data_IF_896222716987
#
_entry.id   IF_896222716987
#
_cell.length_a   1.000
_cell.length_b   1.000
_cell.length_c   1.000
_cell.angle_alpha   90.00
_cell.angle_beta   90.00
_cell.angle_gamma   90.00
#
_symmetry.space_group_name_H-M   'P 1'
#
loop_
_entity.id
_entity.type
_entity.pdbx_description
1 polymer ?
#
# COMPACT_ATOMS: atom_id res chain seq x y z
N UNK A 1 12.31 -13.41 2.26
CA UNK A 1 11.48 -13.76 3.54
C UNK A 1 10.26 -14.59 3.65
N UNK A 2 9.96 -15.57 4.42
CA UNK A 2 8.84 -16.74 4.38
C UNK A 2 7.65 -15.43 5.45
N UNK A 3 6.35 -15.09 4.27
CA UNK A 3 5.60 -14.78 5.36
C UNK A 3 4.29 -15.70 5.25
N UNK A 4 4.47 -16.53 7.07
CA UNK A 4 3.24 -16.83 7.38
C UNK A 4 1.66 -15.95 7.98
N UNK A 5 0.86 -16.13 7.35
CA UNK A 5 -0.28 -15.53 7.46
C UNK A 5 -1.24 -16.11 8.56
N UNK A 6 -1.65 -14.98 9.33
CA UNK A 6 -2.33 -16.07 10.63
C UNK A 6 -3.60 -16.19 10.28
N UNK A 7 -5.00 -17.10 10.35
CA UNK A 7 -6.06 -17.59 9.76
C UNK A 7 -6.43 -16.47 9.71
N UNK A 8 -7.58 -16.36 8.95
CA UNK A 8 -8.65 -15.21 8.42
C UNK A 8 -9.98 -14.69 9.75
N UNK A 9 -10.27 -16.37 10.47
CA UNK A 9 -10.99 -16.31 11.25
C UNK A 9 -10.34 -16.25 12.79
N UNK A 10 -9.44 -15.80 12.80
CA UNK A 10 -8.22 -15.57 14.01
C UNK A 10 -9.28 -13.99 14.94
N UNK A 11 -10.02 -14.30 15.55
CA UNK A 11 -10.90 -12.91 16.67
C UNK A 11 -9.95 -12.08 17.28
N UNK A 12 -8.31 -13.23 17.60
CA UNK A 12 -7.48 -12.27 18.73
C UNK A 12 -5.80 -12.43 18.20
N UNK A 13 -5.24 -11.79 17.85
CA UNK A 13 -3.37 -11.79 17.78
C UNK A 13 -2.98 -12.74 19.17
N UNK A 14 -2.38 -14.40 18.27
CA UNK A 14 -1.84 -14.87 19.49
C UNK A 14 -0.36 -14.31 19.92
N UNK A 15 -0.35 -14.64 21.15
CA UNK A 15 0.55 -14.27 22.50
C UNK A 15 2.11 -14.61 21.82
N UNK A 16 2.37 -15.38 21.01
CA UNK A 16 3.27 -16.41 20.78
C UNK A 16 4.02 -15.69 19.14
N UNK A 17 3.21 -14.64 18.51
CA UNK A 17 3.42 -13.89 17.15
C UNK A 17 4.08 -12.74 18.33
N UNK A 18 3.59 -11.93 19.32
CA UNK A 18 3.98 -11.18 19.94
C UNK A 18 5.71 -11.45 20.65
N UNK A 19 5.96 -12.40 21.10
CA UNK A 19 7.11 -13.23 21.63
C UNK A 19 8.32 -13.44 20.12
N UNK A 20 7.34 -13.69 18.95
CA UNK A 20 8.53 -13.90 18.18
C UNK A 20 8.99 -12.92 17.60
N UNK A 21 8.38 -11.41 17.86
CA UNK A 21 8.62 -10.13 17.53
C UNK A 21 10.00 -9.57 18.56
N UNK A 22 10.61 -10.22 19.74
CA UNK A 22 11.77 -9.74 20.47
C UNK A 22 12.68 -10.37 19.92
N UNK A 23 13.11 -11.44 19.35
CA UNK A 23 14.24 -11.94 19.00
C UNK A 23 15.32 -11.08 17.80
N UNK A 24 15.07 -9.78 17.82
CA UNK A 24 15.96 -9.30 16.57
C UNK A 24 17.20 -9.14 17.08
N UNK A 25 18.05 -8.78 15.84
CA UNK A 25 19.61 -8.35 15.99
C UNK A 25 19.27 -6.72 16.72
N UNK A 26 19.40 -6.33 17.80
CA UNK A 26 19.37 -4.88 18.30
C UNK A 26 20.67 -4.72 18.09
N UNK A 27 21.12 -3.09 17.27
CA UNK A 27 22.63 -2.82 17.44
C UNK A 27 22.73 -1.93 19.36
N UNK A 28 21.69 -1.84 20.20
CA UNK A 28 22.03 -1.51 21.33
C UNK A 28 21.61 -1.71 22.11
N UNK A 29 21.66 -2.00 23.55
CA UNK A 29 20.42 -1.95 24.31
C UNK A 29 19.29 -0.97 24.46
N UNK A 30 19.49 0.09 24.12
CA UNK A 30 18.79 1.19 23.41
C UNK A 30 17.58 1.14 22.83
N UNK A 31 17.78 0.16 21.71
CA UNK A 31 17.29 -0.34 20.66
C UNK A 31 15.91 -1.18 20.80
N UNK A 32 17.02 -2.37 21.77
CA UNK A 32 16.16 -2.95 22.21
C UNK A 32 15.07 -2.35 23.11
N UNK A 33 15.09 -2.06 24.61
CA UNK A 33 14.63 -1.33 24.83
C UNK A 33 13.07 -0.78 24.45
N UNK A 34 13.54 0.56 23.49
CA UNK A 34 12.29 0.80 22.69
C UNK A 34 11.81 0.10 22.07
N UNK A 35 12.40 -1.02 21.28
CA UNK A 35 11.91 -2.16 20.44
C UNK A 35 10.40 -3.17 21.24
N UNK A 36 11.16 -3.34 22.77
CA UNK A 36 10.33 -4.17 23.84
C UNK A 36 9.33 -3.05 23.61
N UNK A 37 8.93 -1.79 23.99
CA UNK A 37 8.12 -1.14 24.65
C UNK A 37 6.85 -0.84 23.32
N UNK A 38 7.07 -0.80 22.36
CA UNK A 38 6.13 -0.69 21.19
C UNK A 38 5.49 -1.79 20.76
N UNK A 39 6.20 -3.10 21.03
CA UNK A 39 5.49 -4.46 21.09
C UNK A 39 5.14 -4.25 21.82
N UNK A 40 4.92 -4.38 23.06
CA UNK A 40 4.08 -4.28 23.92
C UNK A 40 3.05 -3.28 24.20
N UNK A 41 3.21 -2.32 23.46
CA UNK A 41 1.99 -1.50 22.95
C UNK A 41 1.35 -1.47 22.08
N UNK A 42 1.91 -2.20 21.23
CA UNK A 42 0.99 -3.03 20.03
C UNK A 42 -0.08 -3.96 20.25
N UNK A 43 0.52 -4.77 20.92
CA UNK A 43 0.01 -5.86 21.76
C UNK A 43 -1.47 -4.82 23.20
N UNK A 44 -1.01 -4.10 23.49
CA UNK A 44 -2.10 -3.89 24.48
C UNK A 44 -3.04 -3.44 23.29
N UNK A 45 -3.47 -2.63 22.80
CA UNK A 45 -3.51 -2.40 21.00
C UNK A 45 -4.69 -3.14 20.47
N UNK A 46 -3.82 -4.33 20.62
CA UNK A 46 -4.43 -5.69 19.83
C UNK A 46 -5.66 -6.65 20.37
N UNK A 47 -5.48 -6.44 21.68
CA UNK A 47 -6.54 -7.04 22.84
C UNK A 47 -7.49 -5.65 23.15
N UNK A 48 -7.57 -4.83 22.68
CA UNK A 48 -8.37 -3.73 22.72
C UNK A 48 -7.90 -2.83 24.49
N UNK A 49 -7.22 -3.16 24.72
CA UNK A 49 -6.22 -2.75 26.19
C UNK A 49 -6.23 -0.90 26.35
N UNK A 50 -5.93 -0.54 25.15
CA UNK A 50 -5.77 0.97 25.13
C UNK A 50 -6.60 1.40 23.73
N UNK A 51 -7.07 2.43 24.04
CA UNK A 51 -7.73 3.40 22.37
C UNK A 51 -6.54 3.29 21.46
N UNK A 52 -6.86 3.93 20.23
CA UNK A 52 -6.12 4.21 18.97
C UNK A 52 -4.79 5.44 19.49
N UNK A 53 -5.06 6.16 20.33
CA UNK A 53 -4.52 7.13 20.31
C UNK A 53 -3.74 7.28 21.36
N UNK A 54 -3.63 6.54 22.36
CA UNK A 54 -3.08 6.32 23.30
C UNK A 54 -1.79 5.00 22.96
N UNK A 55 -2.43 3.99 22.15
CA UNK A 55 -1.46 3.20 21.51
C UNK A 55 -0.43 3.88 20.68
N UNK A 56 -0.86 4.85 19.92
CA UNK A 56 -0.41 5.56 18.99
C UNK A 56 1.03 6.41 19.96
N UNK A 57 0.45 7.00 20.92
CA UNK A 57 1.15 7.84 21.88
C UNK A 57 2.49 6.62 22.79
N UNK A 58 1.93 5.68 23.07
CA UNK A 58 2.74 4.31 23.83
C UNK A 58 3.77 3.94 22.53
N UNK A 59 3.74 4.07 21.52
CA UNK A 59 4.67 3.67 20.50
C UNK A 59 5.25 4.20 20.05
N UNK A 60 4.95 5.70 19.72
CA UNK A 60 5.75 6.52 19.45
C UNK A 60 7.22 7.12 20.68
N UNK A 61 6.78 7.40 21.71
CA UNK A 61 7.54 7.40 23.27
C UNK A 61 8.33 7.41 23.50
N UNK A 62 8.52 5.44 22.71
CA UNK A 62 9.89 5.11 23.25
C UNK A 62 11.54 6.20 22.23
N UNK A 63 11.05 5.88 20.59
CA UNK A 63 11.51 6.55 20.10
C UNK A 63 11.73 7.99 19.76
N UNK A 64 10.77 8.72 20.32
CA UNK A 64 10.12 10.16 20.56
C UNK A 64 11.19 10.79 21.53
N UNK A 65 11.39 10.00 22.66
CA UNK A 65 12.50 10.13 23.98
C UNK A 65 13.45 10.29 23.89
N UNK A 66 14.29 9.32 23.04
CA UNK A 66 15.41 8.26 22.98
C UNK A 66 16.10 8.87 21.43
N UNK A 67 17.35 9.87 22.45
CA UNK A 67 18.73 10.04 21.07
C UNK A 67 19.21 9.14 20.45
N UNK A 68 19.65 9.58 18.60
CA UNK A 68 20.10 8.72 17.79
C UNK A 68 21.11 8.16 18.63
N UNK A 69 21.88 7.01 18.17
CA UNK A 69 22.22 5.48 19.06
C UNK A 69 23.78 6.11 17.93
N UNK A 70 25.17 6.28 18.68
CA UNK A 70 26.28 6.22 17.58
C UNK A 70 26.67 5.03 17.17
N UNK A 71 26.33 3.76 16.56
CA UNK A 71 27.09 3.22 16.13
C UNK A 71 28.11 3.25 15.15
N UNK A 72 28.57 4.21 14.74
CA UNK A 72 29.47 4.09 13.52
C UNK A 72 28.95 4.03 12.09
N UNK A 73 27.69 3.53 12.10
CA UNK A 73 26.82 3.46 10.46
C UNK A 73 26.16 4.82 10.04
N UNK A 74 25.76 4.83 8.88
CA UNK A 74 25.18 5.92 7.89
C UNK A 74 24.03 5.75 7.90
N UNK A 75 23.45 5.12 9.30
CA UNK A 75 22.04 4.79 9.00
C UNK A 75 21.59 4.42 10.49
N UNK A 76 22.47 5.28 11.77
CA UNK A 76 21.90 5.51 13.08
C UNK A 76 20.45 5.76 13.20
N UNK A 77 20.45 7.48 12.93
CA UNK A 77 19.05 7.66 12.99
C UNK A 77 17.77 7.08 11.96
N UNK A 78 17.81 6.60 11.19
CA UNK A 78 16.89 5.77 10.90
C UNK A 78 16.43 3.91 11.41
N UNK A 79 17.34 3.63 12.36
CA UNK A 79 17.75 2.18 12.80
C UNK A 79 16.58 2.05 13.19
N UNK A 80 15.90 2.54 14.75
CA UNK A 80 15.08 2.82 15.48
C UNK A 80 13.86 2.64 14.39
N UNK A 81 13.59 3.40 13.62
CA UNK A 81 12.25 3.75 12.92
C UNK A 81 12.28 2.10 11.82
N UNK A 82 12.99 1.82 11.34
CA UNK A 82 12.94 0.73 10.53
C UNK A 82 13.03 -0.45 11.44
N UNK A 83 13.05 -0.56 12.60
CA UNK A 83 12.92 -1.90 13.36
C UNK A 83 11.14 -1.80 13.51
N UNK A 84 10.54 -0.45 14.37
CA UNK A 84 9.38 -0.01 14.25
C UNK A 84 8.48 -0.36 13.27
N UNK A 85 9.15 0.12 11.61
CA UNK A 85 8.30 -0.12 10.60
C UNK A 85 8.13 -1.27 10.05
N UNK A 86 9.35 -2.60 10.33
CA UNK A 86 9.43 -3.75 10.18
C UNK A 86 7.77 -4.57 11.57
N UNK A 87 7.95 -4.11 12.56
CA UNK A 87 6.96 -5.17 13.48
C UNK A 87 5.62 -4.52 12.85
N UNK A 88 5.30 -3.08 12.77
CA UNK A 88 3.72 -2.46 11.74
C UNK A 88 3.73 -3.41 10.29
N UNK A 89 4.82 -3.55 9.21
CA UNK A 89 4.76 -4.61 8.13
C UNK A 89 4.45 -5.80 8.76
N UNK A 90 5.01 -6.23 9.84
CA UNK A 90 4.85 -7.93 9.98
C UNK A 90 3.22 -7.88 10.20
N UNK A 91 2.78 -7.10 11.40
CA UNK A 91 1.18 -6.93 11.94
C UNK A 91 0.54 -6.72 10.65
N UNK A 92 0.73 -5.78 9.33
CA UNK A 92 -0.39 -5.40 8.70
C UNK A 92 0.47 -6.77 7.69
N UNK A 93 1.24 -7.64 7.39
CA UNK A 93 0.80 -8.52 6.24
C UNK A 93 0.34 -10.34 7.33
N UNK A 94 1.01 -10.52 8.40
CA UNK A 94 0.46 -11.73 8.95
C UNK A 94 -0.66 -11.70 9.99
N UNK A 95 -1.21 -10.30 10.45
CA UNK A 95 -2.62 -10.19 11.32
C UNK A 95 -3.71 -10.62 10.38
N UNK A 96 -4.82 -11.08 10.24
CA UNK A 96 -5.89 -11.48 9.58
C UNK A 96 -6.54 -9.85 8.97
N UNK A 97 -6.52 -9.77 7.71
CA UNK A 97 -6.97 -8.74 6.69
C UNK A 97 -8.68 -7.86 7.51
N UNK A 98 -9.18 -8.85 8.03
CA UNK A 98 -10.13 -7.89 9.13
C UNK A 98 -9.82 -7.28 10.36
N UNK A 99 -8.43 -7.33 10.10
CA UNK A 99 -7.27 -6.44 11.23
C UNK A 99 -6.93 -5.28 10.42
N UNK A 100 -6.98 -5.20 9.54
CA UNK A 100 -6.18 -4.26 8.52
C UNK A 100 -6.50 -3.13 8.95
N UNK A 101 -7.84 -3.16 8.91
CA UNK A 101 -8.52 -0.93 9.25
C UNK A 101 -8.08 -0.52 10.87
N UNK A 102 -7.41 -1.54 11.25
CA UNK A 102 -7.36 -1.14 12.39
C UNK A 102 -5.62 -0.90 12.92
N UNK A 103 -5.19 -1.57 11.90
CA UNK A 103 -3.91 -0.69 11.93
C UNK A 103 -3.73 0.31 11.25
N UNK A 104 -4.49 0.47 9.89
CA UNK A 104 -4.37 1.88 9.57
C UNK A 104 -5.09 2.80 10.18
N UNK A 105 -5.71 3.00 11.01
CA UNK A 105 -6.49 3.67 12.48
C UNK A 105 -5.06 4.13 13.20
N UNK A 106 -4.19 3.07 13.34
CA UNK A 106 -3.34 3.11 14.57
C UNK A 106 -2.31 3.83 13.69
N UNK A 107 -1.75 3.67 12.35
CA UNK A 107 -0.55 3.96 11.77
C UNK A 107 -1.00 5.65 11.60
N UNK A 108 -2.48 5.80 11.51
CA UNK A 108 -3.02 7.39 10.92
C UNK A 108 -3.03 8.23 12.17
N UNK A 109 -3.16 7.61 13.41
CA UNK A 109 -2.89 8.08 14.74
C UNK A 109 -1.31 8.69 15.09
N UNK A 110 -0.78 7.47 14.96
CA UNK A 110 1.31 7.51 14.79
C UNK A 110 1.40 8.77 13.45
N UNK A 111 1.00 8.88 12.71
CA UNK A 111 0.87 9.86 11.74
C UNK A 111 1.27 11.55 12.04
N UNK A 112 -0.08 11.14 12.86
CA UNK A 112 -0.76 12.93 13.83
C UNK A 112 0.07 13.61 15.03
N UNK A 113 1.26 12.16 16.17
CA UNK A 113 1.94 12.52 16.78
C UNK A 113 2.64 13.65 16.82
N UNK A 114 2.88 15.05 17.95
CA UNK A 114 3.64 15.89 17.12
C UNK A 114 4.92 15.97 18.09
N UNK A 115 4.78 14.77 18.86
CA UNK A 115 6.63 15.17 19.42
C UNK A 115 7.34 14.36 18.30
N UNK A 116 8.35 14.81 18.64
CA UNK A 116 9.65 15.26 17.48
C UNK A 116 10.21 13.53 17.78
N UNK A 117 10.72 13.15 16.56
CA UNK A 117 11.53 12.16 16.24
C UNK A 117 12.91 12.18 16.65
N UNK A 118 13.38 11.55 17.89
CA UNK A 118 14.24 11.24 18.19
C UNK A 118 14.83 12.64 18.91
N UNK A 119 13.99 13.31 19.50
CA UNK A 119 14.24 14.46 20.42
C UNK A 119 14.42 15.98 19.62
N UNK A 120 14.08 15.61 18.26
CA UNK A 120 14.41 16.48 16.82
C UNK A 120 15.89 16.75 16.80
N UNK A 121 16.51 15.24 17.04
CA UNK A 121 17.58 15.22 16.26
C UNK A 121 18.12 14.71 15.11
N UNK A 122 16.49 14.12 14.49
CA UNK A 122 16.51 13.76 13.21
C UNK A 122 16.03 14.66 11.98
N UNK A 123 16.66 15.17 11.56
CA UNK A 123 17.14 16.07 10.60
C UNK A 123 16.56 15.92 9.41
N UNK A 124 15.32 17.03 8.36
CA UNK A 124 15.50 16.88 6.71
C UNK A 124 16.56 17.59 6.44
N UNK A 125 17.55 16.41 5.46
CA UNK A 125 18.66 17.10 4.64
C UNK A 125 18.43 18.38 3.46
N UNK A 126 17.59 18.28 3.77
CA UNK A 126 17.06 19.81 2.50
C UNK A 126 17.16 20.62 3.19
N UNK A 127 16.05 20.97 4.38
CA UNK A 127 16.24 22.25 5.59
C UNK A 127 16.46 22.14 6.83
N UNK A 128 16.96 21.26 7.05
CA UNK A 128 17.63 20.93 8.50
C UNK A 128 16.41 21.12 10.20
N UNK A 129 15.43 20.91 9.31
CA UNK A 129 14.57 20.92 10.59
C UNK A 129 14.12 19.48 11.11
N UNK A 130 13.40 19.38 12.10
CA UNK A 130 12.98 18.06 12.61
C UNK A 130 12.09 17.30 11.58
N UNK A 131 12.19 16.47 11.49
CA UNK A 131 11.49 15.36 10.87
C UNK A 131 10.07 14.92 11.09
N UNK A 132 9.00 15.35 11.19
CA UNK A 132 7.66 14.57 11.61
C UNK A 132 7.35 13.55 11.76
N UNK A 133 6.58 12.76 12.62
CA UNK A 133 5.85 11.72 12.58
C UNK A 133 4.99 11.33 10.80
N UNK A 134 4.77 12.61 10.86
CA UNK A 134 3.47 12.90 9.58
C UNK A 134 4.20 11.97 8.54
N UNK A 135 3.54 11.40 7.93
CA UNK A 135 3.75 10.46 6.20
C UNK A 135 5.15 8.80 6.78
N UNK A 136 4.86 9.18 8.19
CA UNK A 136 5.53 7.93 8.29
C UNK A 136 7.13 7.80 7.86
N UNK A 137 7.86 8.39 8.64
CA UNK A 137 9.49 8.87 7.43
C UNK A 137 9.78 7.04 7.57
N UNK A 138 10.75 7.40 6.64
CA UNK A 138 11.36 5.60 6.31
C UNK A 138 10.49 4.52 6.09
N UNK A 139 9.06 4.78 6.39
CA UNK A 139 8.05 3.13 6.09
C UNK A 139 8.27 2.48 5.13
N UNK A 140 8.97 3.38 4.28
CA UNK A 140 8.71 2.70 2.96
C UNK A 140 9.90 2.23 2.39
N UNK A 141 11.11 2.09 3.26
CA UNK A 141 12.62 1.63 3.31
C UNK A 141 12.49 -0.05 2.99
N UNK A 142 11.73 -0.66 5.04
CA UNK A 142 11.31 -1.90 5.11
C UNK A 142 10.57 -2.20 3.81
N UNK A 143 9.29 -1.37 3.77
CA UNK A 143 8.37 -2.02 2.86
C UNK A 143 8.84 -2.51 1.77
N UNK A 144 9.90 -1.54 0.83
CA UNK A 144 10.06 -1.95 -0.82
C UNK A 144 10.81 -3.21 -0.66
N UNK A 145 12.13 -2.84 0.34
CA UNK A 145 13.08 -3.98 0.54
C UNK A 145 12.12 -5.48 0.53
N UNK A 146 10.75 -5.70 1.40
CA UNK A 146 10.60 -6.86 0.99
C UNK A 146 9.44 -6.99 0.25
N UNK A 147 9.05 -5.99 -0.99
CA UNK A 147 7.80 -5.97 -1.95
C UNK A 147 8.53 -5.89 -2.90
N UNK A 148 9.42 -5.99 -3.81
CA UNK A 148 10.17 -5.21 -4.95
C UNK A 148 9.81 -6.14 -6.11
N UNK A 149 9.55 -7.36 -5.56
CA UNK A 149 9.34 -8.44 -6.79
C UNK A 149 7.82 -8.37 -7.55
N UNK A 150 7.82 -8.58 -9.35
CA UNK A 150 6.62 -8.93 -9.88
C UNK A 150 5.90 -10.12 -9.91
N UNK A 151 4.79 -10.01 -10.18
CA UNK A 151 3.91 -11.36 -9.84
C UNK A 151 4.31 -12.64 -10.65
N UNK A 152 5.38 -12.33 -12.05
CA UNK A 152 6.15 -13.32 -12.86
C UNK A 152 7.19 -13.18 -12.01
N UNK A 153 7.58 -12.27 -11.50
CA UNK A 153 9.37 -12.78 -10.77
C UNK A 153 8.44 -14.19 -9.35
N UNK A 154 7.57 -13.35 -8.52
CA UNK A 154 7.21 -14.61 -7.63
C UNK A 154 6.80 -15.49 -8.07
N UNK A 155 6.01 -16.01 -9.15
CA UNK A 155 5.76 -17.05 -10.07
C UNK A 155 6.48 -18.33 -9.93
N UNK A 156 7.87 -17.40 -10.60
CA UNK A 156 9.23 -17.87 -10.91
C UNK A 156 9.85 -18.74 -9.51
N UNK A 157 9.51 -18.65 -8.48
CA UNK A 157 10.14 -18.99 -7.30
C UNK A 157 8.97 -19.70 -6.69
N UNK A 158 7.97 -20.02 -7.01
CA UNK A 158 6.96 -20.68 -6.34
C UNK A 158 7.39 -21.96 -6.75
N UNK A 159 7.23 -23.18 -5.80
CA UNK A 159 8.09 -24.33 -6.62
C UNK A 159 6.93 -25.62 -6.75
N UNK A 160 6.00 -25.27 -6.50
CA UNK A 160 4.57 -26.04 -6.38
C UNK A 160 3.15 -25.00 -6.10
N UNK A 161 1.75 -25.64 -6.79
CA UNK A 161 0.63 -24.69 -6.58
C UNK A 161 0.32 -25.14 -4.98
N UNK A 162 0.77 -25.36 -4.02
CA UNK A 162 0.87 -24.69 -2.52
C UNK A 162 1.41 -23.60 -2.39
N UNK A 163 2.81 -23.15 -2.89
CA UNK A 163 3.29 -21.95 -2.80
C UNK A 163 2.88 -21.07 -3.75
N UNK A 164 2.55 -21.80 -4.74
CA UNK A 164 1.64 -20.52 -6.03
C UNK A 164 0.69 -19.87 -4.96
N UNK A 165 -0.40 -20.61 -4.69
CA UNK A 165 -1.93 -19.92 -3.57
C UNK A 165 -1.28 -19.35 -2.85
N UNK A 166 -0.30 -19.54 -2.06
CA UNK A 166 0.32 -19.06 -0.93
C UNK A 166 0.49 -17.37 -1.43
N UNK A 167 1.97 -17.56 -2.06
CA UNK A 167 2.08 -16.17 -3.28
C UNK A 167 1.09 -15.13 -3.47
N UNK A 168 -0.20 -16.03 -4.12
CA UNK A 168 -1.33 -15.31 -4.62
C UNK A 168 -1.55 -14.26 -3.48
N UNK A 169 -2.06 -15.17 -2.53
CA UNK A 169 -2.95 -14.68 -1.26
C UNK A 169 -1.65 -13.69 -0.49
N UNK A 170 -0.81 -13.43 -0.14
CA UNK A 170 0.30 -12.91 0.30
C UNK A 170 0.34 -11.82 -0.63
N UNK A 171 0.47 -11.56 -2.04
CA UNK A 171 0.37 -10.49 -3.31
C UNK A 171 -0.76 -9.70 -2.94
N UNK A 172 -1.88 -10.52 -3.60
CA UNK A 172 -3.46 -9.62 -2.85
C UNK A 172 -3.43 -9.09 -1.70
N UNK A 173 -2.80 -9.57 -0.67
CA UNK A 173 -3.15 -8.72 0.72
C UNK A 173 -2.21 -7.79 0.62
N UNK A 174 -0.82 -7.77 0.49
CA UNK A 174 0.09 -6.41 0.18
C UNK A 174 -0.46 -5.30 -0.34
N UNK A 175 -1.29 -5.91 -2.00
CA UNK A 175 -1.88 -4.77 -2.62
C UNK A 175 -3.04 -3.89 -1.93
N UNK A 176 -3.90 -5.13 -1.26
CA UNK A 176 -4.95 -4.32 -0.28
C UNK A 176 -3.91 -3.52 0.54
N UNK A 177 -3.40 -3.59 1.51
CA UNK A 177 -2.79 -2.90 2.47
C UNK A 177 -1.77 -1.45 1.73
N UNK A 178 -1.51 -1.27 0.75
CA UNK A 178 -0.77 -0.72 -0.01
C UNK A 178 -1.75 0.20 -0.52
N UNK A 179 -2.91 0.05 -0.82
CA UNK A 179 -3.93 0.79 -1.36
C UNK A 179 -4.66 1.49 -0.61
N UNK A 180 -4.50 1.07 1.04
CA UNK A 180 -5.16 1.29 1.93
C UNK A 180 -4.48 2.48 2.60
N UNK A 181 -3.00 2.21 2.72
CA UNK A 181 -1.95 3.02 3.28
C UNK A 181 -1.83 4.40 2.13
N UNK A 182 -2.25 4.17 1.09
CA UNK A 182 -2.23 5.62 0.38
C UNK A 182 -3.35 5.82 0.19
N UNK A 183 -4.73 5.56 0.52
CA UNK A 183 -5.72 6.00 0.69
C UNK A 183 -5.75 7.18 2.06
N UNK A 184 -5.38 6.42 2.83
CA UNK A 184 -4.99 6.99 4.40
C UNK A 184 -3.58 8.08 4.35
N UNK A 185 -3.17 8.31 3.33
CA UNK A 185 -2.34 9.15 2.66
C UNK A 185 -1.28 9.38 3.56
N UNK A 186 -0.74 8.11 3.84
CA UNK A 186 0.72 7.83 4.89
C UNK A 186 1.59 7.27 4.14
N UNK A 187 1.59 6.91 2.98
CA UNK A 187 3.06 6.72 2.13
C UNK A 187 2.45 6.87 0.62
N UNK A 188 3.26 7.01 -0.35
CA UNK A 188 3.70 6.80 -1.98
C UNK A 188 2.65 7.99 -2.08
N UNK A 189 3.22 8.41 -3.87
CA UNK A 189 2.11 9.02 -4.23
C UNK A 189 1.02 8.12 -5.54
N UNK A 190 0.17 8.83 -5.37
CA UNK A 190 -0.63 8.24 -5.92
C UNK A 190 -0.29 8.11 -7.95
N UNK A 191 0.34 8.20 -8.04
CA UNK A 191 1.43 8.64 -9.60
C UNK A 191 1.21 6.48 -9.38
N UNK A 192 2.06 6.35 -8.11
CA UNK A 192 2.49 4.63 -8.49
C UNK A 192 1.05 3.44 -8.57
N UNK A 193 0.03 4.05 -8.06
CA UNK A 193 -1.45 3.49 -8.40
C UNK A 193 -1.59 3.35 -10.19
N UNK A 194 -1.29 4.78 -10.17
CA UNK A 194 -1.74 4.86 -12.13
C UNK A 194 -0.46 4.20 -12.69
N UNK A 195 0.77 3.64 -12.57
CA UNK A 195 1.43 2.98 -13.13
C UNK A 195 1.12 1.85 -13.05
N UNK A 196 1.00 0.84 -11.97
CA UNK A 196 0.17 -0.18 -11.72
C UNK A 196 -0.76 -0.64 -12.19
N UNK A 197 -1.98 0.29 -12.70
CA UNK A 197 -2.87 0.50 -13.38
C UNK A 197 -2.64 0.19 -14.43
N UNK A 198 -2.22 1.33 -15.61
CA UNK A 198 -1.60 0.80 -16.83
C UNK A 198 -0.68 -0.85 -17.18
N UNK A 199 0.17 -0.98 -16.37
CA UNK A 199 0.97 -2.55 -16.42
C UNK A 199 -0.69 -3.44 -16.20
N UNK A 200 -1.30 -3.67 -15.66
CA UNK A 200 -2.02 -4.77 -15.45
C UNK A 200 -3.43 -4.60 -16.11
N UNK A 201 -3.75 -3.23 -16.91
CA UNK A 201 -5.42 -3.04 -17.50
C UNK A 201 -5.16 -2.81 -18.92
N UNK A 202 -3.65 -2.08 -19.07
CA UNK A 202 -3.90 -1.96 -20.46
C UNK A 202 -2.83 -2.89 -21.45
N UNK A 203 -2.06 -4.06 -20.49
CA UNK A 203 -1.56 -4.94 -21.05
C UNK A 203 -2.43 -5.98 -21.63
N UNK A 204 -2.45 -6.61 -23.08
CA UNK A 204 -3.24 -7.59 -23.33
C UNK A 204 -2.66 -8.67 -22.91
N UNK A 205 -3.15 -10.16 -22.76
CA UNK A 205 -2.22 -11.38 -22.53
C UNK A 205 -2.03 -12.13 -23.38
N UNK A 206 -0.35 -12.17 -23.21
CA UNK A 206 0.40 -13.32 -24.12
C UNK A 206 0.37 -15.17 -23.98
N UNK A 207 0.58 -15.13 -25.09
CA UNK A 207 1.03 -16.96 -24.62
C UNK A 207 2.39 -17.11 -23.20
N UNK A 208 3.64 -16.01 -23.45
CA UNK A 208 4.11 -15.44 -22.95
C UNK A 208 4.21 -15.38 -21.40
N UNK A 209 2.84 -14.88 -21.00
CA UNK A 209 2.38 -14.85 -19.52
C UNK A 209 1.55 -16.03 -18.97
N UNK A 210 1.72 -16.63 -19.64
CA UNK A 210 1.17 -18.58 -18.99
C UNK A 210 2.52 -19.14 -18.74
N UNK A 211 3.22 -18.85 -19.28
CA UNK A 211 4.96 -19.74 -18.96
C UNK A 211 5.43 -19.42 -17.73
N UNK A 212 6.09 -20.48 -16.91
CA UNK A 212 7.05 -20.02 -16.16
C UNK A 212 8.18 -19.41 -16.44
N UNK A 213 8.75 -18.37 -16.35
CA UNK A 213 9.65 -16.96 -16.84
C UNK A 213 11.20 -18.13 -16.52
N UNK A 214 12.00 -18.12 -17.65
CA UNK A 214 13.42 -18.26 -17.15
C UNK A 214 14.18 -17.37 -16.54
N UNK A 215 14.00 -15.67 -16.41
CA UNK A 215 15.19 -15.05 -15.89
C UNK A 215 13.96 -13.76 -15.55
N UNK A 216 14.81 -13.42 -14.75
CA UNK A 216 14.15 -12.41 -13.79
C UNK A 216 13.61 -11.07 -14.35
N UNK A 217 13.75 -10.95 -15.92
CA UNK A 217 13.48 -9.85 -16.85
C UNK A 217 12.74 -10.66 -17.48
N UNK A 218 12.41 -11.55 -18.06
CA UNK A 218 11.60 -12.08 -18.60
C UNK A 218 10.29 -11.90 -18.07
N UNK A 219 10.41 -12.46 -16.55
CA UNK A 219 9.22 -12.59 -15.64
C UNK A 219 8.67 -10.96 -14.99
N UNK A 220 9.92 -10.24 -15.31
CA UNK A 220 9.42 -8.62 -15.14
C UNK A 220 8.00 -8.14 -15.16
N UNK A 221 7.73 -8.57 -16.73
CA UNK A 221 6.79 -8.04 -17.62
C UNK A 221 5.80 -8.87 -17.89
N UNK A 222 5.76 -10.03 -16.97
CA UNK A 222 4.91 -10.98 -17.09
C UNK A 222 3.43 -10.78 -16.55
N UNK A 223 2.42 -10.62 -17.09
CA UNK A 223 0.97 -10.51 -17.08
C UNK A 223 0.27 -11.71 -15.87
N UNK A 224 0.44 -11.78 -14.73
CA UNK A 224 -0.28 -12.92 -14.06
C UNK A 224 -1.68 -12.25 -13.63
N UNK A 225 -2.58 -12.58 -14.50
CA UNK A 225 -4.07 -11.88 -14.09
C UNK A 225 -4.45 -12.64 -12.86
N UNK A 226 -4.87 -13.63 -12.71
CA UNK A 226 -5.03 -14.31 -10.66
C UNK A 226 -4.63 -13.26 -10.21
N UNK A 227 -3.01 -12.61 -9.69
CA UNK A 227 -2.46 -12.08 -8.57
C UNK A 227 -2.94 -10.16 -8.82
N UNK A 228 -2.86 -9.95 -10.49
CA UNK A 228 -2.82 -8.53 -10.37
C UNK A 228 -4.28 -7.78 -10.76
N UNK A 229 -5.19 -8.42 -11.29
CA UNK A 229 -6.81 -8.35 -11.50
C UNK A 229 -7.10 -7.90 -9.86
N UNK A 230 -7.11 -8.70 -9.03
CA UNK A 230 -7.70 -8.11 -7.89
C UNK A 230 -6.72 -7.29 -7.11
N UNK A 231 -5.58 -7.15 -7.45
CA UNK A 231 -4.75 -5.99 -6.99
C UNK A 231 -5.25 -4.49 -7.57
N UNK A 232 -5.05 -4.68 -8.69
CA UNK A 232 -5.89 -3.41 -9.23
C UNK A 232 -7.43 -2.88 -9.25
N UNK A 233 -8.22 -3.90 -8.91
CA UNK A 233 -9.59 -4.10 -8.07
C UNK A 233 -9.23 -3.57 -6.95
N UNK A 234 -8.34 -3.80 -6.09
CA UNK A 234 -8.25 -3.01 -4.90
C UNK A 234 -7.61 -1.78 -4.95
N UNK A 235 -7.03 -0.99 -5.90
CA UNK A 235 -6.12 0.08 -6.04
C UNK A 235 -7.32 0.96 -6.12
N UNK A 236 -8.25 0.64 -7.22
CA UNK A 236 -9.55 1.36 -7.81
C UNK A 236 -10.87 1.81 -6.64
N UNK A 237 -11.01 0.26 -6.01
CA UNK A 237 -11.54 0.35 -4.86
C UNK A 237 -11.74 1.56 -3.74
N UNK A 238 -10.12 1.28 -3.68
CA UNK A 238 -9.63 2.16 -2.19
C UNK A 238 -9.48 3.89 -2.88
N UNK A 239 -8.64 4.06 -3.90
CA UNK A 239 -7.98 5.53 -4.65
C UNK A 239 -8.80 5.70 -6.11
N UNK A 240 -9.99 5.27 -6.55
CA UNK A 240 -10.83 5.31 -7.39
C UNK A 240 -11.16 7.23 -7.75
N UNK A 241 -11.87 7.39 -6.65
CA UNK A 241 -11.93 9.05 -6.98
C UNK A 241 -10.71 10.16 -7.54
N UNK A 242 -10.08 9.48 -6.42
CA UNK A 242 -8.60 10.11 -6.79
C UNK A 242 -7.98 10.23 -7.78
N UNK A 243 -7.75 8.81 -8.35
CA UNK A 243 -7.01 8.46 -9.21
C UNK A 243 -7.92 9.15 -10.85
N UNK A 244 -9.45 9.26 -10.78
CA UNK A 244 -10.03 9.75 -11.56
C UNK A 244 -10.05 11.31 -11.69
N UNK A 245 -9.62 12.13 -10.81
CA UNK A 245 -9.39 13.38 -10.56
C UNK A 245 -8.30 13.68 -11.25
N UNK A 246 -7.83 12.66 -11.14
CA UNK A 246 -5.86 13.09 -11.28
C UNK A 246 -5.67 13.08 -12.81
N UNK A 247 -6.23 12.27 -13.56
CA UNK A 247 -6.85 11.43 -14.74
C UNK A 247 -6.89 13.20 -15.63
N UNK A 248 -7.84 13.42 -15.04
CA UNK A 248 -8.56 15.11 -15.42
C UNK A 248 -7.73 16.34 -15.60
N UNK A 249 -6.89 16.22 -14.27
CA UNK A 249 -5.87 17.11 -14.31
C UNK A 249 -4.20 17.22 -14.66
N UNK A 250 -4.04 16.10 -15.13
CA UNK A 250 -2.57 15.35 -15.70
C UNK A 250 -2.97 16.19 -17.08
N UNK A 251 -1.74 17.37 -17.28
CA UNK A 251 -1.51 17.92 -18.45
C UNK A 251 -0.63 18.06 -19.02
N UNK A 252 0.24 17.42 -18.56
CA UNK A 252 1.76 16.95 -19.21
C UNK A 252 2.13 15.43 -18.53
N UNK A 253 1.77 14.63 -18.89
CA UNK A 253 2.61 13.12 -18.72
C UNK A 253 4.34 13.10 -19.15
N UNK A 254 5.30 13.28 -18.10
CA UNK A 254 6.42 12.95 -18.64
C UNK A 254 7.14 11.18 -19.34
N UNK A 255 7.42 11.74 -20.87
CA UNK A 255 7.15 9.72 -21.15
C UNK A 255 7.91 8.87 -20.10
N UNK A 256 8.71 9.42 -19.28
CA UNK A 256 9.82 8.82 -18.56
C UNK A 256 8.31 8.39 -16.95
N UNK A 257 7.56 8.32 -17.30
CA UNK A 257 5.93 8.05 -16.10
C UNK A 257 5.35 6.92 -16.74
N UNK A 258 5.27 7.24 -18.14
CA UNK A 258 4.61 6.38 -18.95
C UNK A 258 5.17 4.83 -19.02
N UNK A 259 4.82 4.08 -18.43
CA UNK A 259 5.37 2.26 -19.12
C UNK A 259 5.72 2.14 -20.45
N UNK A 260 6.60 1.48 -21.04
CA UNK A 260 6.85 1.24 -22.16
C UNK A 260 5.44 0.12 -23.23
N UNK A 261 4.68 -0.35 -22.23
CA UNK A 261 3.80 -1.29 -22.85
C UNK A 261 2.23 -0.58 -22.68
N UNK A 262 1.96 0.60 -22.10
CA UNK A 262 1.05 1.76 -21.82
C UNK A 262 0.19 1.85 -23.21
N UNK A 263 -0.50 1.68 -23.84
CA UNK A 263 -1.46 2.46 -24.55
C UNK A 263 -1.57 3.75 -25.08
N UNK A 264 -1.26 4.49 -25.90
CA UNK A 264 -1.38 5.67 -25.76
C UNK A 264 -2.89 6.42 -26.11
N UNK A 265 -3.26 7.90 -25.48
CA UNK A 265 -4.45 7.69 -25.74
C UNK A 265 -4.42 9.41 -25.86
N UNK A 266 -5.34 10.14 -26.61
CA UNK A 266 -4.99 11.16 -26.47
C UNK A 266 -5.69 12.37 -25.32
N UNK A 267 -6.18 11.87 -24.43
CA UNK A 267 -6.48 12.26 -23.14
C UNK A 267 -6.33 11.57 -22.20
N UNK A 268 -5.99 11.59 -21.08
CA UNK A 268 -5.01 11.07 -19.59
C UNK A 268 -6.63 10.01 -19.50
N UNK A 269 -7.53 10.48 -19.68
CA UNK A 269 -8.97 10.40 -18.93
C UNK A 269 -9.46 9.54 -19.22
N UNK A 270 -9.20 9.00 -21.14
CA UNK A 270 -9.88 7.88 -22.11
C UNK A 270 -9.40 6.51 -21.26
N UNK A 271 -8.45 6.78 -20.33
CA UNK A 271 -7.61 5.76 -19.11
C UNK A 271 -9.30 4.90 -18.70
N UNK A 272 -9.45 5.73 -17.94
CA UNK A 272 -10.68 5.45 -17.17
C UNK A 272 -12.05 4.31 -17.95
N UNK A 273 -12.40 4.91 -19.16
CA UNK A 273 -12.79 4.07 -19.96
C UNK A 273 -12.53 2.98 -20.30
N UNK A 274 -11.31 3.12 -20.73
CA UNK A 274 -10.81 1.81 -21.15
C UNK A 274 -10.31 0.30 -20.09
N UNK A 275 -9.94 1.05 -18.61
CA UNK A 275 -9.99 0.06 -17.81
C UNK A 275 -11.02 -0.65 -17.36
N UNK A 276 -12.15 0.51 -17.57
CA UNK A 276 -13.83 0.16 -16.84
C UNK A 276 -14.11 -0.98 -17.93
N UNK A 277 -13.76 -0.94 -19.16
CA UNK A 277 -14.14 -1.75 -20.07
C UNK A 277 -13.69 -2.81 -20.25
N UNK A 278 -12.51 -2.94 -19.96
CA UNK A 278 -11.19 -4.08 -19.95
C UNK A 278 -11.77 -5.28 -18.21
N UNK A 279 -12.38 -4.55 -17.45
CA UNK A 279 -12.67 -5.10 -16.07
C UNK A 279 -14.52 -5.85 -16.76
N UNK A 280 -14.77 -5.04 -17.29
CA UNK A 280 -16.29 -5.80 -17.84
C UNK A 280 -15.95 -6.90 -18.75
N UNK A 281 -14.96 -6.88 -19.46
CA UNK A 281 -14.54 -8.18 -20.59
C UNK A 281 -13.81 -9.14 -19.62
N UNK A 282 -13.36 -9.02 -18.51
CA UNK A 282 -12.53 -9.89 -18.00
C UNK A 282 -13.80 -10.42 -17.05
N UNK A 283 -14.83 -9.63 -16.71
CA UNK A 283 -16.21 -10.05 -15.78
C UNK A 283 -16.87 -11.33 -16.33
N UNK A 284 -16.97 -11.24 -17.61
CA UNK A 284 -17.77 -12.11 -18.59
C UNK A 284 -16.52 -13.52 -19.23
N UNK A 285 -15.43 -12.94 -18.73
CA UNK A 285 -14.15 -14.43 -19.46
C UNK A 285 -14.39 -16.00 -18.56
N UNK A 286 -15.09 -16.53 -19.19
CA UNK A 286 -15.54 -18.09 -18.44
C UNK A 286 -14.14 -18.65 -17.97
N UNK A 287 -12.86 -18.64 -18.60
CA UNK A 287 -11.54 -19.43 -18.59
C UNK A 287 -11.21 -18.77 -17.32
N UNK A 288 -11.51 -17.52 -16.46
CA UNK A 288 -11.47 -16.75 -14.86
C UNK A 288 -11.89 -17.46 -13.63
N UNK A 289 -11.81 -17.09 -12.47
CA UNK A 289 -12.04 -17.83 -11.60
C UNK A 289 -13.13 -17.03 -11.28
N UNK A 290 -14.12 -17.53 -10.96
CA UNK A 290 -15.38 -16.76 -10.26
C UNK A 290 -15.10 -15.48 -9.49
N UNK A 291 -14.19 -15.73 -8.19
CA UNK A 291 -14.04 -14.13 -7.59
C UNK A 291 -13.17 -13.31 -8.33
N UNK A 292 -12.31 -13.61 -9.26
CA UNK A 292 -11.89 -12.86 -10.08
C UNK A 292 -12.81 -11.78 -11.28
N UNK A 293 -13.84 -12.52 -11.65
CA UNK A 293 -14.94 -12.08 -12.24
C UNK A 293 -15.94 -11.19 -11.89
N UNK A 294 -16.14 -11.54 -10.77
CA UNK A 294 -17.41 -10.86 -9.49
C UNK A 294 -16.62 -9.71 -9.03
N UNK A 295 -15.02 -9.62 -8.46
CA UNK A 295 -14.05 -8.36 -7.97
C UNK A 295 -14.63 -7.42 -9.30
N UNK A 296 -14.13 -7.83 -10.78
CA UNK A 296 -13.69 -6.93 -11.76
C UNK A 296 -14.88 -6.18 -12.09
N UNK A 297 -16.18 -7.27 -11.61
CA UNK A 297 -17.92 -6.47 -12.20
C UNK A 297 -17.47 -5.45 -10.88
N UNK A 298 -18.08 -5.68 -10.12
CA UNK A 298 -18.39 -5.22 -8.52
C UNK A 298 -17.38 -3.53 -8.80
N UNK A 299 -15.87 -4.15 -9.19
CA UNK A 299 -14.96 -2.38 -9.72
C UNK A 299 -15.43 -2.08 -10.30
N UNK A 300 -15.93 -2.13 -12.12
CA UNK A 300 -16.06 -1.61 -12.71
C UNK A 300 -17.46 -0.67 -12.53
N UNK A 301 -18.54 -0.86 -12.00
CA UNK A 301 -20.01 -0.62 -11.40
C UNK A 301 -19.71 0.38 -10.31
N UNK A 302 -18.70 0.42 -9.70
CA UNK A 302 -17.98 1.32 -8.52
C UNK A 302 -17.36 2.49 -9.49
N UNK A 303 -15.97 2.18 -10.48
CA UNK A 303 -15.72 3.01 -11.50
C UNK A 303 -16.82 4.23 -12.33
N UNK A 304 -17.63 3.76 -12.43
CA UNK A 304 -19.11 4.33 -13.28
C UNK A 304 -19.55 4.82 -12.10
N UNK A 305 -20.16 4.58 -10.84
CA UNK A 305 -20.79 5.22 -9.45
C UNK A 305 -19.79 6.79 -9.33
N UNK A 306 -18.13 6.51 -9.89
CA UNK A 306 -17.53 7.58 -9.29
C UNK A 306 -17.16 8.78 -10.40
N UNK A 307 -17.66 8.33 -11.75
CA UNK A 307 -17.76 9.47 -13.05
C UNK A 307 -19.27 10.03 -12.92
N UNK A 308 -19.82 9.02 -12.57
CA UNK A 308 -21.20 9.64 -12.76
C UNK A 308 -21.14 10.47 -11.52
N UNK A 309 -20.75 10.47 -10.50
CA UNK A 309 -20.70 11.17 -9.43
C UNK A 309 -19.50 12.92 -9.00
N UNK A 310 -18.64 12.71 -9.82
CA UNK A 310 -17.69 13.60 -10.33
C UNK A 310 -18.40 14.67 -11.60
N UNK A 311 -19.15 13.91 -12.53
CA UNK A 311 -20.10 14.81 -13.91
C UNK A 311 -20.88 15.50 -13.22
N UNK A 312 -21.69 15.30 -12.46
CA UNK A 312 -22.48 15.77 -11.54
C UNK A 312 -22.05 17.07 -10.83
N UNK A 313 -21.19 16.81 -10.01
CA UNK A 313 -20.34 17.74 -9.19
C UNK A 313 -20.47 19.11 -10.03
N UNK A 314 -19.37 18.83 -10.99
CA UNK A 314 -18.99 19.34 -12.30
C UNK A 314 -19.89 20.16 -13.03
N UNK A 315 -21.61 20.11 -12.84
CA UNK A 315 -22.41 20.50 -13.54
C UNK A 315 -23.15 21.43 -12.44
N UNK A 316 -22.91 21.26 -11.29
CA UNK A 316 -23.11 22.09 -10.28
C UNK A 316 -22.38 23.03 -10.24
N UNK A 317 -21.11 23.05 -10.19
CA UNK A 317 -20.27 24.12 -10.23
C UNK A 317 -20.26 25.16 -11.54
N UNK A 318 -20.66 24.27 -12.47
CA UNK A 318 -20.53 25.03 -13.89
C UNK A 318 -22.12 26.24 -13.63
N UNK A 319 -23.02 25.45 -13.23
CA UNK A 319 -24.44 26.45 -13.50
C UNK A 319 -24.74 27.50 -12.15
N UNK A 320 -23.44 27.62 -10.95
CA UNK A 320 -23.65 28.68 -10.19
C UNK A 320 -22.96 30.08 -10.54
N UNK A 321 -22.92 30.20 -11.89
CA UNK A 321 -21.94 31.56 -12.62
C UNK A 321 -23.48 32.01 -13.46
N UNK A 322 -24.69 32.60 -12.86
CA UNK A 322 -24.93 32.75 -13.44
C UNK A 322 -25.89 34.13 -12.65
N UNK A 323 -25.08 35.13 -12.31
CA UNK A 323 -25.84 36.18 -11.76
C UNK A 323 -25.83 37.38 -12.57
N UNK A 324 -27.04 37.87 -13.46
CA UNK A 324 -27.04 39.08 -14.10
C UNK A 324 -26.78 39.97 -13.37
N UNK A 325 -25.60 40.87 -13.71
CA UNK A 325 -25.61 42.76 -13.29
C UNK A 325 -26.56 42.82 -14.11
N UNK A 326 -28.18 43.11 -13.92
CA UNK A 326 -28.84 44.65 -14.28
C UNK A 326 -29.57 44.76 -12.93
N UNK A 327 -29.35 46.02 -12.84
CA UNK A 327 -28.72 47.60 -12.66
C UNK A 327 -27.71 48.12 -12.22
#
# INVERSE_FOLDING_TARGET
MSWNLLPEDTATIPEDWFQAQYGRNYRSTVHEACHKKEIAALRCFANGETSVDEAAYAITQPISTTSIQDTGDYSDDCFALCHLWTLFMRALMQWPSTRTSDLIALLTAVSRTEDPIHRGEFLDDDDEEPVPWAQLPHFNLPWSDAFWMTPGQIMRRATDAAAERQAHQIYVKQQDIESRLVAARLVWDEKRAIRYLMRTLEKTPTAEDQRIATSDGDAEDQLKLEMQIPAACNWILRNGGRIYHRLLDIRDWQRRDIPAMALRFDQPIDRWTHWQNRLLELAEDDSLEDAIREIARDTAEHMQAIEVTENNTLKCASGSKSTPHQL
#
